data_IF_750659079079
#
_entry.id   IF_750659079079
#
_cell.length_a   1.000
_cell.length_b   1.000
_cell.length_c   1.000
_cell.angle_alpha   90.00
_cell.angle_beta   90.00
_cell.angle_gamma   90.00
#
_symmetry.space_group_name_H-M   'P 1'
#
loop_
_entity.id
_entity.type
_entity.pdbx_description
1 polymer ?
#
# COMPACT_ATOMS: atom_id res chain seq x y z
N UNK A 1 -17.08 45.14 -9.55
CA UNK A 1 -17.16 43.97 -10.64
C UNK A 1 -15.77 43.39 -10.75
N UNK A 2 -14.77 44.11 -10.66
CA UNK A 2 -13.17 43.47 -10.26
C UNK A 2 -12.99 42.45 -9.39
N UNK A 3 -13.55 42.94 -8.02
CA UNK A 3 -13.23 42.53 -7.01
C UNK A 3 -13.90 40.48 -6.81
N UNK A 4 -14.95 40.45 -7.56
CA UNK A 4 -15.86 39.20 -7.99
C UNK A 4 -15.23 38.47 -9.00
N UNK A 5 -14.47 39.15 -10.27
CA UNK A 5 -13.73 38.49 -11.04
C UNK A 5 -12.80 37.74 -10.62
N UNK A 6 -12.26 38.26 -9.48
CA UNK A 6 -10.89 38.13 -8.86
C UNK A 6 -11.31 36.54 -7.66
N UNK A 7 -12.34 36.67 -7.05
CA UNK A 7 -13.03 35.64 -6.77
C UNK A 7 -13.33 34.48 -7.54
N UNK A 8 -13.57 34.64 -8.43
CA UNK A 8 -14.44 33.66 -9.35
C UNK A 8 -12.59 32.74 -10.18
N UNK A 9 -11.75 33.81 -10.42
CA UNK A 9 -10.93 33.10 -10.77
C UNK A 9 -10.10 32.65 -10.29
N UNK A 10 -9.95 32.75 -8.85
CA UNK A 10 -8.95 31.89 -7.80
C UNK A 10 -9.77 30.59 -7.32
N UNK A 11 -11.27 30.97 -7.28
CA UNK A 11 -11.77 29.77 -7.18
C UNK A 11 -11.87 28.57 -8.57
N UNK A 12 -11.79 28.90 -9.63
CA UNK A 12 -11.72 28.69 -11.05
C UNK A 12 -10.15 27.91 -11.48
N UNK A 13 -9.13 28.66 -10.57
CA UNK A 13 -7.76 28.07 -10.69
C UNK A 13 -7.47 27.21 -9.88
N UNK A 14 -8.00 26.85 -8.71
CA UNK A 14 -8.09 26.26 -7.57
C UNK A 14 -8.47 24.83 -8.13
N UNK A 15 -10.23 25.25 -8.83
CA UNK A 15 -10.61 23.63 -8.61
C UNK A 15 -9.44 22.81 -10.08
N UNK A 16 -9.49 23.91 -10.78
CA UNK A 16 -8.43 23.32 -12.13
C UNK A 16 -7.17 22.45 -11.65
N UNK A 17 -6.57 23.26 -10.44
CA UNK A 17 -5.51 22.59 -10.57
C UNK A 17 -5.83 20.88 -9.45
N UNK A 18 -6.98 21.30 -8.37
CA UNK A 18 -7.09 20.13 -7.78
C UNK A 18 -7.76 18.69 -8.68
N UNK A 19 -8.54 19.01 -9.65
CA UNK A 19 -8.54 18.00 -11.18
C UNK A 19 -7.24 17.26 -11.48
N UNK A 20 -6.24 18.14 -11.93
CA UNK A 20 -5.31 18.55 -12.42
C UNK A 20 -4.40 17.64 -11.47
N UNK A 21 -4.11 17.71 -10.26
CA UNK A 21 -3.80 16.86 -9.38
C UNK A 21 -4.22 15.57 -9.20
N UNK A 22 -5.38 14.97 -9.04
CA UNK A 22 -6.21 14.06 -9.17
C UNK A 22 -5.91 12.95 -10.44
N UNK A 23 -5.98 13.72 -11.48
CA UNK A 23 -5.61 13.20 -12.95
C UNK A 23 -4.70 12.54 -13.18
N UNK A 24 -3.66 13.38 -12.80
CA UNK A 24 -2.17 12.77 -12.59
C UNK A 24 -1.85 11.61 -11.77
N UNK A 25 -2.18 11.70 -10.30
CA UNK A 25 -2.40 10.41 -9.88
C UNK A 25 -3.17 9.36 -9.90
N UNK A 26 -4.18 9.58 -11.13
CA UNK A 26 -5.12 8.33 -11.57
C UNK A 26 -4.04 7.79 -13.10
N UNK A 27 -3.63 8.81 -13.65
CA UNK A 27 -2.49 8.52 -15.10
C UNK A 27 -1.79 7.91 -14.33
N UNK A 28 -0.96 8.15 -13.28
CA UNK A 28 -0.07 7.30 -12.77
C UNK A 28 -0.12 6.49 -12.09
N UNK A 29 -1.35 6.00 -11.91
CA UNK A 29 -1.90 4.65 -10.90
C UNK A 29 -1.90 3.71 -12.01
N UNK A 30 -2.89 4.22 -13.31
CA UNK A 30 -3.07 3.34 -14.18
C UNK A 30 -1.93 2.99 -14.97
N UNK A 31 -0.69 3.58 -15.04
CA UNK A 31 0.16 3.30 -15.72
C UNK A 31 1.35 2.12 -14.74
N UNK A 32 1.35 2.48 -13.20
CA UNK A 32 1.62 1.22 -12.63
C UNK A 32 0.70 -0.19 -12.43
N UNK A 33 -0.44 0.19 -12.32
CA UNK A 33 -1.85 -0.92 -12.36
C UNK A 33 -1.13 -1.98 -14.02
N UNK A 34 -0.98 -1.04 -15.51
CA UNK A 34 -0.63 -2.01 -16.22
C UNK A 34 1.06 -2.39 -16.47
N UNK A 35 1.69 -1.35 -15.96
CA UNK A 35 3.07 -2.25 -15.91
C UNK A 35 3.01 -3.43 -14.95
N UNK A 36 2.42 -3.40 -13.91
CA UNK A 36 2.67 -4.62 -13.15
C UNK A 36 1.67 -5.60 -13.69
N UNK A 37 0.98 -5.59 -14.14
CA UNK A 37 0.23 -6.74 -14.68
C UNK A 37 1.17 -7.06 -16.07
N UNK A 38 2.49 -6.39 -16.85
CA UNK A 38 3.21 -6.93 -17.51
C UNK A 38 3.89 -7.40 -16.92
N UNK A 39 4.90 -6.47 -15.89
CA UNK A 39 5.95 -7.65 -14.49
C UNK A 39 5.12 -8.63 -14.19
N UNK A 40 4.15 -9.10 -13.88
CA UNK A 40 3.26 -10.40 -13.42
C UNK A 40 3.53 -11.28 -14.38
N UNK A 41 3.14 -10.86 -15.91
CA UNK A 41 3.20 -11.84 -17.05
C UNK A 41 4.68 -12.27 -17.24
N UNK A 42 5.49 -11.17 -17.35
CA UNK A 42 7.06 -11.14 -17.97
C UNK A 42 7.41 -12.40 -16.75
N UNK A 43 7.81 -12.16 -15.29
CA UNK A 43 8.22 -12.62 -14.03
C UNK A 43 7.66 -14.22 -14.25
N UNK A 44 6.16 -14.76 -14.57
CA UNK A 44 6.03 -15.82 -14.25
C UNK A 44 6.58 -16.54 -15.89
N UNK A 45 6.98 -16.07 -17.09
CA UNK A 45 7.52 -16.57 -18.20
C UNK A 45 8.89 -16.72 -17.76
N UNK A 46 9.85 -15.93 -17.41
CA UNK A 46 10.95 -16.00 -16.80
C UNK A 46 11.62 -16.75 -15.75
N UNK A 47 10.88 -16.38 -14.74
CA UNK A 47 11.09 -17.40 -13.07
C UNK A 47 10.31 -18.58 -12.84
N UNK A 48 9.28 -18.70 -13.67
CA UNK A 48 8.51 -19.60 -13.19
C UNK A 48 7.84 -19.41 -11.68
N UNK A 49 6.55 -20.34 -11.35
CA UNK A 49 5.92 -19.95 -9.99
C UNK A 49 6.84 -19.93 -8.99
N UNK A 50 8.48 -21.24 -9.18
CA UNK A 50 9.06 -21.26 -7.86
C UNK A 50 9.99 -19.80 -7.73
N UNK A 51 10.62 -19.06 -8.76
CA UNK A 51 11.43 -17.95 -8.36
C UNK A 51 10.25 -16.65 -8.07
N UNK A 52 9.11 -16.48 -8.37
CA UNK A 52 7.86 -15.57 -7.84
C UNK A 52 7.89 -16.36 -6.00
N UNK A 53 7.81 -17.29 -6.28
CA UNK A 53 8.07 -17.76 -4.64
C UNK A 53 9.52 -17.79 -4.01
N UNK A 54 9.96 -17.53 -4.07
CA UNK A 54 11.30 -17.12 -3.70
C UNK A 54 11.40 -15.44 -2.99
N UNK A 55 11.03 -14.87 -4.05
CA UNK A 55 11.19 -13.44 -3.75
C UNK A 55 10.17 -12.92 -2.73
N UNK A 56 9.15 -13.44 -2.98
CA UNK A 56 7.62 -13.75 -1.82
C UNK A 56 8.10 -13.71 -1.00
N UNK A 57 8.81 -15.21 -0.51
CA UNK A 57 9.20 -15.21 0.86
C UNK A 57 9.70 -14.72 2.02
N UNK A 58 11.02 -13.85 0.96
CA UNK A 58 11.76 -12.57 1.88
C UNK A 58 10.10 -11.28 2.33
N UNK A 59 9.77 -11.02 0.75
CA UNK A 59 8.89 -9.59 0.95
C UNK A 59 7.56 -9.64 1.58
N UNK A 60 7.04 -10.69 1.78
CA UNK A 60 5.71 -10.88 2.04
C UNK A 60 5.86 -11.19 3.74
N UNK A 61 6.80 -11.64 4.42
CA UNK A 61 7.23 -11.94 6.06
C UNK A 61 7.31 -10.15 6.47
N UNK A 62 8.18 -9.15 5.54
CA UNK A 62 8.02 -7.84 5.87
C UNK A 62 7.48 -7.02 5.67
N UNK A 63 6.47 -7.15 4.79
CA UNK A 63 5.11 -6.79 4.37
C UNK A 63 3.70 -6.83 5.46
N UNK A 64 4.09 -8.24 5.80
CA UNK A 64 2.68 -8.71 6.96
C UNK A 64 3.54 -7.76 8.32
N UNK A 65 4.62 -8.30 9.23
CA UNK A 65 5.42 -7.80 10.29
C UNK A 65 4.84 -6.28 10.24
N UNK A 66 4.85 -5.34 9.06
CA UNK A 66 4.44 -3.84 8.81
C UNK A 66 3.05 -3.93 9.59
N UNK A 67 1.71 -4.77 9.45
CA UNK A 67 0.93 -4.83 9.89
C UNK A 67 0.82 -4.93 10.64
N UNK A 68 1.86 -6.08 11.38
CA UNK A 68 1.34 -6.42 12.89
C UNK A 68 2.15 -5.29 13.52
N UNK A 69 3.13 -4.91 13.39
CA UNK A 69 4.24 -3.36 13.89
C UNK A 69 3.01 -2.65 13.98
N UNK A 70 1.90 -2.15 13.08
CA UNK A 70 0.93 -0.68 13.08
C UNK A 70 0.04 -1.44 14.34
N UNK A 71 -0.69 -2.81 13.84
CA UNK A 71 -1.63 -3.40 15.04
C UNK A 71 -1.57 -3.02 16.29
N UNK A 72 -0.42 -3.46 16.65
CA UNK A 72 0.68 -3.43 17.83
C UNK A 72 0.10 -1.59 18.15
N UNK A 73 0.64 -0.85 17.56
CA UNK A 73 1.21 0.56 18.00
C UNK A 73 -0.57 1.02 18.17
N UNK A 74 -1.54 0.82 17.54
CA UNK A 74 -2.82 1.29 17.32
C UNK A 74 -3.78 0.66 18.26
N UNK A 75 -2.87 -0.66 18.98
CA UNK A 75 -3.95 -1.09 19.96
C UNK A 75 -5.13 -2.18 19.12
N UNK A 76 -4.51 -2.78 18.02
CA UNK A 76 -5.28 -3.92 17.65
C UNK A 76 -5.39 -4.96 17.75
N UNK A 77 -6.65 -5.81 17.86
CA UNK A 77 -5.92 -7.24 18.79
C UNK A 77 -5.58 -8.12 17.43
N UNK A 78 -4.39 -8.66 17.71
CA UNK A 78 -4.34 -9.34 16.23
C UNK A 78 -4.58 -11.20 16.73
N UNK A 79 -5.26 -11.18 15.68
CA UNK A 79 -6.24 -12.65 15.82
C UNK A 79 -5.75 -13.84 15.32
N UNK A 80 -4.72 -13.81 14.24
CA UNK A 80 -4.39 -14.74 13.37
C UNK A 80 -2.86 -14.15 12.34
N UNK A 81 -2.19 -14.53 12.17
CA UNK A 81 -1.19 -13.99 11.32
C UNK A 81 -0.44 -15.13 10.39
N UNK A 82 -0.28 -15.12 9.13
CA UNK A 82 0.54 -15.69 8.20
C UNK A 82 2.04 -15.15 7.56
N UNK A 83 2.82 -15.34 8.09
CA UNK A 83 3.78 -14.74 7.67
C UNK A 83 4.45 -15.11 6.13
N UNK A 84 4.51 -16.72 6.20
CA UNK A 84 5.15 -17.97 5.41
C UNK A 84 4.02 -17.90 4.20
N UNK A 85 4.29 -18.12 2.81
CA UNK A 85 3.31 -18.09 1.30
C UNK A 85 3.14 -19.90 1.41
N UNK A 86 2.31 -20.14 2.13
CA UNK A 86 2.07 -21.45 2.20
C UNK A 86 1.23 -22.59 0.76
N UNK A 87 0.15 -21.73 0.30
CA UNK A 87 -0.04 -21.92 -0.94
C UNK A 87 -0.76 -20.24 -2.01
N UNK A 88 -0.45 -20.84 -3.15
CA UNK A 88 -0.39 -19.87 -4.28
C UNK A 88 -1.95 -20.01 -4.84
N UNK A 89 -2.55 -21.11 -4.45
CA UNK A 89 -3.91 -22.08 -4.87
C UNK A 89 -4.76 -21.10 -4.71
N UNK A 90 -5.09 -20.45 -3.32
CA UNK A 90 -6.05 -19.50 -2.95
C UNK A 90 -5.66 -18.09 -2.70
N UNK A 91 -4.90 -17.77 -3.65
CA UNK A 91 -3.81 -16.33 -4.27
C UNK A 91 -3.71 -15.34 -2.80
N UNK A 92 -3.89 -16.06 -1.71
CA UNK A 92 -3.00 -14.96 -0.26
C UNK A 92 -1.53 -15.95 -0.26
N UNK A 93 -0.83 -14.84 -0.65
CA UNK A 93 0.90 -15.30 0.54
C UNK A 93 1.05 -15.21 1.69
N UNK A 94 0.39 -14.62 2.71
CA UNK A 94 -0.04 -14.07 4.01
C UNK A 94 -0.99 -13.06 3.89
N UNK A 95 -0.70 -13.06 5.44
CA UNK A 95 -2.01 -11.91 6.28
C UNK A 95 -1.62 -11.96 7.31
N UNK A 96 -2.10 -10.81 7.65
CA UNK A 96 -2.44 -10.50 9.22
C UNK A 96 -3.85 -10.18 9.46
N UNK A 97 -4.50 -10.83 10.20
CA UNK A 97 -5.91 -10.79 10.88
C UNK A 97 -6.26 -10.10 11.79
N UNK A 98 -6.59 -9.05 12.17
CA UNK A 98 -6.66 -7.70 13.51
C UNK A 98 -8.05 -7.63 13.71
N UNK A 99 -8.76 -7.72 14.83
CA UNK A 99 -9.46 -6.47 14.88
C UNK A 99 -9.42 -5.37 15.89
N UNK A 100 -10.83 -4.68 15.88
CA UNK A 100 -10.53 -3.11 16.52
C UNK A 100 -12.04 -2.72 17.29
N UNK A 101 -11.94 -2.10 18.01
CA UNK A 101 -13.24 -1.69 18.79
C UNK A 101 -13.22 -0.71 17.77
N UNK A 102 -14.79 -0.33 17.08
CA UNK A 102 -15.08 0.66 15.93
C UNK A 102 -15.49 1.98 16.78
N UNK A 103 -15.78 1.75 18.27
CA UNK A 103 -16.01 3.26 18.53
C UNK A 103 -15.14 3.69 19.36
N UNK A 104 -13.39 3.31 19.52
CA UNK A 104 -12.74 3.84 19.59
C UNK A 104 -12.32 4.77 17.97
N UNK A 105 -12.15 6.18 18.22
CA UNK A 105 -11.54 7.34 17.24
C UNK A 105 -10.24 6.72 16.74
N UNK A 106 -9.05 6.46 17.92
CA UNK A 106 -7.81 5.95 18.25
C UNK A 106 -7.99 4.81 17.32
N UNK A 107 -8.34 3.98 17.15
CA UNK A 107 -8.25 2.67 16.88
C UNK A 107 -8.92 2.62 14.84
N UNK A 108 -9.70 3.37 14.61
CA UNK A 108 -10.16 3.82 13.70
C UNK A 108 -9.01 4.41 12.61
N UNK A 109 -8.49 5.34 13.51
CA UNK A 109 -7.04 6.27 13.16
C UNK A 109 -6.60 5.40 12.39
N UNK A 110 -6.02 3.98 12.96
CA UNK A 110 -5.18 2.98 12.89
C UNK A 110 -5.42 2.07 11.92
N UNK A 111 -6.46 2.00 10.74
CA UNK A 111 -7.09 0.85 10.63
C UNK A 111 -5.85 2.21 8.78
N UNK A 112 -5.87 3.09 8.93
CA UNK A 112 -5.40 3.97 7.93
C UNK A 112 -3.82 3.59 7.84
N UNK A 113 -2.37 3.74 9.16
CA UNK A 113 -2.37 3.64 9.09
C UNK A 113 -1.21 2.14 8.96
N UNK A 114 -2.40 0.93 9.38
CA UNK A 114 -2.00 -0.12 9.25
C UNK A 114 -1.82 -0.32 7.74
N UNK A 115 -3.18 -0.04 6.77
CA UNK A 115 -2.87 0.26 5.50
C UNK A 115 -1.84 0.49 5.20
N UNK A 116 -0.56 1.70 5.33
CA UNK A 116 0.60 2.04 4.84
C UNK A 116 1.52 1.48 5.79
N UNK A 117 1.48 0.83 6.71
CA UNK A 117 2.49 0.21 7.66
C UNK A 117 2.75 -0.39 6.55
N UNK A 118 2.76 -1.56 5.72
CA UNK A 118 3.70 -1.85 4.52
C UNK A 118 4.67 -1.94 3.86
N UNK A 119 4.03 -0.01 3.24
CA UNK A 119 5.01 0.68 2.17
C UNK A 119 6.10 1.06 3.64
N UNK A 120 5.89 1.26 4.33
CA UNK A 120 6.91 1.84 5.40
C UNK A 120 7.60 0.71 6.18
N UNK A 121 7.26 -0.59 5.97
CA UNK A 121 8.61 -1.46 6.31
C UNK A 121 8.95 -2.03 5.41
N UNK A 122 8.72 -1.92 4.06
CA UNK A 122 9.18 -1.94 2.80
C UNK A 122 10.35 -1.15 2.93
N UNK A 123 10.20 -0.11 3.13
CA UNK A 123 11.51 0.87 2.73
C UNK A 123 12.14 1.26 3.84
N UNK A 124 12.13 0.65 4.44
CA UNK A 124 12.89 0.40 6.00
C UNK A 124 13.71 -0.57 5.83
N UNK A 125 12.83 -1.69 5.50
CA UNK A 125 14.20 -3.10 5.19
C UNK A 125 15.18 -2.52 3.23
N UNK A 126 14.66 -1.83 2.82
CA UNK A 126 15.52 -1.43 2.05
C UNK A 126 16.70 -0.49 2.18
N UNK A 127 16.44 0.40 3.24
CA UNK A 127 17.73 1.48 3.58
C UNK A 127 18.89 0.94 3.52
N UNK A 128 18.91 -0.03 4.77
CA UNK A 128 20.27 -0.72 4.43
C UNK A 128 20.83 -1.54 3.87
N UNK A 129 20.35 -1.81 2.51
CA UNK A 129 20.80 -2.29 1.54
C UNK A 129 21.26 -1.50 0.55
N UNK A 130 20.93 0.10 0.94
CA UNK A 130 21.72 0.93 0.08
C UNK A 130 23.26 1.50 0.32
N UNK A 131 23.25 1.35 1.88
CA UNK A 131 24.18 1.71 2.89
C UNK A 131 25.58 1.19 2.35
N UNK A 132 25.27 0.05 1.33
CA UNK A 132 27.17 -1.03 1.40
C UNK A 132 27.43 -0.69 -0.13
#
# INVERSE_FOLDING_TARGET
MEFVNSIFQTLLTSVIQLFSLIGVIIVIGFILGYLESLTRTYWSRAFGRKGFLLTAWIGVPVHELGHAIMCLLFRHKIVATQFFPTDTSQGALGYVQHQYNQKSVYQRIGNFFIGIGPIISGITALIPSLSS
#
